data_IF_780674456151
#
_entry.id   IF_780674456151
#
_cell.length_a   1.000
_cell.length_b   1.000
_cell.length_c   1.000
_cell.angle_alpha   90.00
_cell.angle_beta   90.00
_cell.angle_gamma   90.00
#
_symmetry.space_group_name_H-M   'P 1'
#
loop_
_entity.id
_entity.type
_entity.pdbx_description
1 polymer ?
#
# COMPACT_ATOMS: atom_id res chain seq x y z
N UNK A 1 15.98 -5.19 -9.00
CA UNK A 1 15.78 -5.06 -7.73
C UNK A 1 15.36 -5.26 -6.62
N UNK A 2 16.19 -4.98 -5.16
CA UNK A 2 16.79 -5.58 -3.95
C UNK A 2 15.50 -5.29 -3.45
N UNK A 3 15.52 -5.99 -2.61
CA UNK A 3 14.44 -6.26 -1.31
C UNK A 3 14.38 -6.47 -0.11
N UNK A 4 14.36 -6.27 1.09
CA UNK A 4 14.55 -6.35 2.37
C UNK A 4 13.17 -6.34 3.08
N UNK A 5 13.16 -7.74 3.50
CA UNK A 5 11.96 -7.78 4.46
C UNK A 5 12.84 -7.44 5.82
N UNK A 6 11.35 -6.89 6.81
CA UNK A 6 11.64 -6.71 8.29
C UNK A 6 11.19 -8.16 8.87
N UNK A 7 12.49 -8.22 9.45
CA UNK A 7 12.18 -9.78 10.46
C UNK A 7 11.35 -9.69 11.47
N UNK A 8 11.10 -8.45 11.95
CA UNK A 8 10.41 -8.97 13.46
C UNK A 8 9.42 -7.47 12.71
N UNK A 9 8.39 -7.69 12.07
CA UNK A 9 7.32 -7.27 11.68
C UNK A 9 6.17 -6.40 13.06
N UNK A 10 6.40 -5.45 13.28
CA UNK A 10 5.45 -4.58 14.20
C UNK A 10 3.71 -5.48 13.98
N UNK A 11 3.37 -5.50 15.60
CA UNK A 11 1.69 -6.34 15.77
C UNK A 11 0.64 -4.76 15.68
N UNK A 12 0.01 -4.86 14.53
CA UNK A 12 -1.12 -3.76 14.90
C UNK A 12 -2.26 -3.65 15.86
N UNK A 13 -2.62 -3.37 16.59
CA UNK A 13 -3.65 -3.21 17.30
C UNK A 13 -4.93 -3.20 16.61
N UNK A 14 -5.14 -2.68 15.91
CA UNK A 14 -6.43 -2.32 14.86
C UNK A 14 -6.88 -3.52 14.44
N UNK A 15 -5.45 -4.37 13.81
CA UNK A 15 -5.83 -5.89 12.91
C UNK A 15 -5.46 -7.02 13.76
N UNK A 16 -5.03 -6.55 15.29
CA UNK A 16 -4.84 -7.58 16.07
C UNK A 16 -3.31 -8.81 15.05
N UNK A 17 -2.92 -8.63 13.92
CA UNK A 17 -1.71 -9.02 13.25
C UNK A 17 -0.76 -8.44 12.96
N UNK A 18 0.32 -9.54 12.53
CA UNK A 18 1.51 -8.51 12.61
C UNK A 18 1.56 -8.02 10.98
N UNK A 19 2.52 -6.78 10.57
CA UNK A 19 1.39 -5.55 9.46
C UNK A 19 3.28 -6.05 9.07
N UNK A 20 3.56 -6.61 7.79
CA UNK A 20 4.20 -6.71 7.23
C UNK A 20 4.92 -5.63 6.52
N UNK A 21 6.64 -5.35 6.35
CA UNK A 21 7.29 -4.43 5.94
C UNK A 21 8.64 -4.74 5.49
N UNK A 22 8.66 -4.12 4.13
CA UNK A 22 9.61 -4.40 3.10
C UNK A 22 9.85 -3.03 2.67
N UNK A 23 11.33 -3.41 2.40
CA UNK A 23 12.14 -1.53 1.78
C UNK A 23 12.49 -2.35 0.07
N UNK A 24 12.06 -1.57 -0.66
CA UNK A 24 12.39 -1.83 -1.94
C UNK A 24 13.19 -0.59 -2.66
N UNK A 25 14.53 -1.27 -3.33
CA UNK A 25 15.52 -0.46 -3.79
C UNK A 25 15.78 -0.90 -4.91
N UNK A 26 15.99 0.08 -6.30
CA UNK A 26 16.30 -0.26 -7.67
C UNK A 26 17.76 -1.20 -7.10
N UNK A 27 18.35 -1.71 -8.49
CA UNK A 27 19.75 -2.08 -8.30
C UNK A 27 20.82 -1.32 -8.00
N UNK A 28 20.77 -0.51 -8.19
CA UNK A 28 21.83 0.88 -8.13
C UNK A 28 21.45 1.99 -6.73
N UNK A 29 20.56 1.38 -6.57
CA UNK A 29 20.63 1.99 -5.14
C UNK A 29 21.07 1.83 -4.00
N UNK A 30 21.54 2.14 -2.48
CA UNK A 30 22.02 2.23 -1.62
C UNK A 30 20.96 1.59 -0.28
N UNK A 31 21.18 1.00 0.37
CA UNK A 31 20.41 1.03 1.65
C UNK A 31 21.00 2.42 2.09
N UNK A 32 21.60 2.35 2.49
CA UNK A 32 22.39 4.00 3.67
C UNK A 32 21.73 5.27 2.64
N UNK A 33 21.23 4.82 1.37
CA UNK A 33 20.03 6.05 0.66
C UNK A 33 18.44 5.71 1.46
N UNK A 34 18.34 4.94 2.14
CA UNK A 34 16.80 4.60 2.22
C UNK A 34 16.77 5.84 4.46
N UNK A 35 15.33 6.03 3.86
CA UNK A 35 14.94 7.04 5.59
C UNK A 35 14.97 6.13 6.52
N UNK A 36 16.38 5.40 7.10
CA UNK A 36 15.80 4.32 8.22
C UNK A 36 15.54 5.03 9.50
N UNK A 37 15.61 5.96 9.35
CA UNK A 37 14.86 6.44 10.62
C UNK A 37 13.36 6.77 10.66
N UNK A 38 12.82 7.58 8.96
CA UNK A 38 11.45 7.58 9.01
C UNK A 38 10.94 5.60 9.19
N UNK A 39 11.63 4.55 8.72
CA UNK A 39 11.01 3.26 8.99
C UNK A 39 10.68 3.43 10.07
N UNK A 40 11.89 3.57 10.95
CA UNK A 40 11.93 3.07 12.27
C UNK A 40 10.44 3.66 13.26
N UNK A 41 10.43 4.98 12.77
CA UNK A 41 9.06 5.79 13.13
C UNK A 41 8.20 5.32 12.33
N UNK A 42 7.87 5.09 11.50
CA UNK A 42 6.60 4.49 11.32
C UNK A 42 6.34 3.02 12.01
N UNK A 43 6.82 2.23 11.76
CA UNK A 43 6.96 0.83 12.09
C UNK A 43 6.80 0.90 13.95
N UNK A 44 7.40 1.89 15.18
CA UNK A 44 6.97 2.28 16.23
C UNK A 44 5.70 2.97 16.36
N UNK A 45 4.82 3.41 15.63
CA UNK A 45 3.77 3.80 15.59
C UNK A 45 2.87 3.43 14.43
N UNK A 46 2.83 2.01 13.99
CA UNK A 46 1.98 1.47 12.78
C UNK A 46 0.59 2.03 13.33
N UNK A 47 -0.22 1.74 14.12
CA UNK A 47 -1.45 1.68 14.44
C UNK A 47 -2.15 3.51 14.24
N UNK A 48 -1.02 4.32 14.48
CA UNK A 48 -1.01 5.89 13.86
C UNK A 48 -1.05 6.09 12.89
N UNK A 49 0.12 5.32 11.81
CA UNK A 49 -0.39 5.37 10.24
C UNK A 49 -1.27 5.00 9.69
N UNK A 50 -1.58 3.78 10.22
CA UNK A 50 -3.30 2.85 9.87
C UNK A 50 -4.53 3.63 10.02
N UNK A 51 -4.65 4.27 11.01
CA UNK A 51 -5.79 5.06 11.18
C UNK A 51 -5.41 6.33 10.50
N UNK A 52 -4.64 6.90 10.28
CA UNK A 52 -4.15 8.07 9.57
C UNK A 52 -4.57 7.72 7.65
N UNK A 53 -4.35 6.53 7.51
CA UNK A 53 -4.37 5.99 6.01
C UNK A 53 -5.93 5.97 5.66
N UNK A 54 -6.55 5.56 7.13
CA UNK A 54 -7.96 4.76 6.73
C UNK A 54 -8.96 6.09 6.96
N UNK A 55 -8.37 7.58 7.98
CA UNK A 55 -9.21 8.06 7.88
C UNK A 55 -9.16 9.40 5.96
N UNK A 56 -7.51 8.84 5.75
CA UNK A 56 -7.54 9.82 4.03
C UNK A 56 -8.21 9.14 3.27
N UNK A 57 -8.56 7.64 3.06
CA UNK A 57 -9.25 6.79 2.50
C UNK A 57 -10.57 7.20 2.48
N UNK A 58 -10.87 7.15 3.92
CA UNK A 58 -12.65 7.75 3.61
C UNK A 58 -12.87 8.96 3.51
N UNK A 59 -12.14 10.25 3.81
CA UNK A 59 -12.17 11.56 3.05
C UNK A 59 -12.29 11.02 1.58
N UNK A 60 -11.10 10.77 0.65
CA UNK A 60 -11.15 10.29 -0.22
C UNK A 60 -12.46 10.02 -1.31
N UNK A 61 -12.92 8.54 -0.07
CA UNK A 61 -14.64 8.07 -0.62
C UNK A 61 -15.65 9.23 -0.65
N UNK A 62 -15.38 10.61 0.40
CA UNK A 62 -16.38 11.31 0.28
C UNK A 62 -16.35 12.24 -0.27
N UNK A 63 -15.00 12.43 -0.82
CA UNK A 63 -14.79 13.49 -1.94
C UNK A 63 -14.86 13.00 -3.30
N UNK A 64 -14.59 11.68 -3.81
CA UNK A 64 -14.74 11.06 -5.12
C UNK A 64 -15.15 9.77 -4.93
N UNK A 65 -16.69 9.27 -4.69
CA UNK A 65 -16.65 7.88 -4.57
C UNK A 65 -16.73 7.28 -5.93
N UNK A 66 -16.95 7.46 -6.73
CA UNK A 66 -16.72 6.87 -8.45
C UNK A 66 -15.02 6.33 -8.58
N UNK A 67 -14.21 7.17 -7.90
CA UNK A 67 -12.90 6.61 -7.68
C UNK A 67 -12.91 5.30 -7.11
N UNK A 68 -13.79 5.00 -6.53
CA UNK A 68 -13.91 3.69 -5.53
C UNK A 68 -14.53 2.96 -6.27
N UNK A 69 -15.15 2.87 -7.49
CA UNK A 69 -16.27 2.32 -8.21
C UNK A 69 -17.71 2.21 -7.11
N UNK A 70 -17.79 3.09 -6.34
CA UNK A 70 -19.06 3.63 -5.44
C UNK A 70 -19.74 4.61 -6.13
N UNK A 71 -20.95 4.52 -5.95
CA UNK A 71 -22.02 5.87 -6.06
C UNK A 71 -21.94 6.34 -4.49
N UNK A 72 -22.57 7.62 -5.01
CA UNK A 72 -22.67 8.48 -3.35
C UNK A 72 -23.99 8.18 -2.34
N UNK A 73 -24.80 7.15 -3.05
CA UNK A 73 -26.04 6.33 -2.06
C UNK A 73 -24.74 5.51 -1.15
N UNK A 74 -24.02 4.66 -2.32
CA UNK A 74 -23.33 3.55 -1.07
C UNK A 74 -21.88 3.80 -0.38
N UNK A 75 -21.81 5.09 -0.58
CA UNK A 75 -20.89 5.50 -0.28
C UNK A 75 -21.02 5.98 1.11
N UNK A 76 -21.93 6.43 1.66
CA UNK A 76 -22.20 6.69 3.13
C UNK A 76 -22.02 6.10 3.79
N UNK A 77 -22.38 4.69 3.86
CA UNK A 77 -22.08 3.54 4.83
C UNK A 77 -20.55 3.69 5.21
N UNK A 78 -19.90 3.86 4.56
CA UNK A 78 -18.28 3.84 4.50
C UNK A 78 -17.51 4.85 5.92
N UNK A 79 -18.33 5.86 4.77
CA UNK A 79 -18.15 7.91 5.68
C UNK A 79 -18.59 7.85 7.40
N UNK A 80 -19.31 6.42 7.97
CA UNK A 80 -19.80 6.67 9.26
C UNK A 80 -19.13 5.23 10.06
N UNK A 81 -18.76 4.50 9.36
CA UNK A 81 -18.16 3.57 9.95
C UNK A 81 -16.37 4.02 10.65
N UNK A 82 -16.42 3.44 11.82
CA UNK A 82 -15.04 3.96 12.77
C UNK A 82 -13.78 3.06 11.51
N UNK A 83 -12.55 3.55 12.28
CA UNK A 83 -11.49 2.90 11.79
C UNK A 83 -11.37 1.58 11.39
N UNK A 84 -11.45 1.11 12.48
CA UNK A 84 -11.42 -0.61 13.13
C UNK A 84 -12.67 -1.18 12.61
N UNK A 85 -13.28 -0.53 11.79
CA UNK A 85 -14.30 -1.51 11.35
C UNK A 85 -14.52 -1.07 9.11
N UNK A 86 -13.16 -0.36 9.16
CA UNK A 86 -13.41 0.29 7.35
C UNK A 86 -12.76 -1.50 7.01
N UNK A 87 -13.80 -1.63 5.51
CA UNK A 87 -13.48 -2.54 4.82
C UNK A 87 -12.11 -2.97 4.41
N UNK A 88 -10.79 -2.37 4.71
CA UNK A 88 -9.40 -2.84 4.09
C UNK A 88 -8.86 -3.70 5.21
N UNK A 89 -8.63 -5.19 4.50
CA UNK A 89 -7.51 -5.96 5.08
C UNK A 89 -6.21 -5.78 4.71
N UNK A 90 -5.55 -7.07 5.67
CA UNK A 90 -4.30 -7.15 5.15
C UNK A 90 -3.40 -6.10 4.97
N UNK A 91 -2.71 -5.39 5.89
CA UNK A 91 -2.33 -4.01 5.54
C UNK A 91 -0.62 -4.40 5.42
N UNK A 92 0.16 -3.95 4.90
CA UNK A 92 1.38 -3.87 4.47
C UNK A 92 2.36 -2.93 4.32
N UNK A 93 3.43 -2.33 4.57
CA UNK A 93 4.33 -1.26 4.31
C UNK A 93 4.91 -1.56 3.15
N UNK A 94 5.54 -0.59 1.94
CA UNK A 94 6.37 -0.76 1.79
C UNK A 94 7.30 0.56 1.21
N UNK A 95 8.67 0.30 1.40
CA UNK A 95 9.05 1.60 1.45
C UNK A 95 10.22 1.95 0.01
N UNK A 96 10.13 2.89 -0.32
CA UNK A 96 11.07 3.34 -1.77
C UNK A 96 11.84 4.86 -1.04
N UNK A 97 13.05 5.14 -1.77
CA UNK A 97 13.41 6.09 -1.46
C UNK A 97 12.69 7.43 -1.47
N UNK A 98 11.97 7.66 -2.34
CA UNK A 98 11.14 8.87 -2.37
C UNK A 98 9.90 8.62 -1.39
N UNK A 99 9.09 8.03 -1.10
CA UNK A 99 8.14 7.95 -0.69
C UNK A 99 7.77 6.68 -0.17
N UNK A 100 6.58 6.08 0.51
CA UNK A 100 6.24 4.93 0.84
C UNK A 100 4.74 4.59 1.16
N UNK A 101 4.14 3.02 0.72
CA UNK A 101 3.44 2.62 0.55
C UNK A 101 2.38 2.08 1.22
N UNK A 102 1.16 2.63 2.26
CA UNK A 102 0.28 1.84 3.09
C UNK A 102 -0.32 0.89 2.14
N UNK A 103 -0.62 -0.76 1.95
CA UNK A 103 -1.13 -1.07 0.51
C UNK A 103 -1.83 -2.21 1.53
N UNK A 104 -3.24 -2.27 1.44
CA UNK A 104 -4.49 -3.17 1.47
C UNK A 104 -4.67 -3.91 0.71
N UNK A 105 -4.03 -5.16 0.83
CA UNK A 105 -3.63 -6.29 -0.13
C UNK A 105 -5.35 -6.55 -0.46
N UNK A 106 -6.20 -6.87 0.70
CA UNK A 106 -7.34 -7.47 0.77
C UNK A 106 -8.41 -5.94 1.36
N UNK A 107 -9.54 -6.18 0.93
CA UNK A 107 -11.05 -5.41 1.30
C UNK A 107 -12.04 -5.53 0.38
N UNK A 108 -13.00 -5.22 0.98
CA UNK A 108 -14.46 -5.10 0.57
C UNK A 108 -15.14 -3.77 -0.34
N UNK A 109 -14.11 -2.74 -0.76
CA UNK A 109 -13.96 -1.94 -1.87
C UNK A 109 -13.78 -2.49 -2.92
N UNK A 110 -14.69 -1.96 -4.04
CA UNK A 110 -14.88 -2.51 -5.52
C UNK A 110 -13.01 -2.38 -5.72
N UNK A 111 -12.62 -1.00 -5.75
CA UNK A 111 -10.98 -0.36 -6.10
C UNK A 111 -9.82 -1.73 -5.45
N UNK A 112 -10.30 -2.46 -4.48
CA UNK A 112 -9.88 -3.24 -3.91
C UNK A 112 -9.33 -4.90 -5.02
N UNK A 113 -10.26 -5.32 -5.54
CA UNK A 113 -10.15 -6.23 -6.44
C UNK A 113 -9.63 -5.89 -8.27
N UNK A 114 -8.42 -6.88 -8.14
CA UNK A 114 -8.08 -7.48 -7.41
C UNK A 114 -6.63 -7.40 -6.95
N UNK A 115 -5.71 -6.28 -6.98
CA UNK A 115 -4.37 -6.13 -6.00
C UNK A 115 -4.50 -4.91 -4.87
N UNK A 116 -6.29 -5.03 -4.16
CA UNK A 116 -5.74 -4.13 -3.35
C UNK A 116 -5.79 -2.68 -3.55
N UNK A 117 -5.43 -1.76 -2.11
CA UNK A 117 -5.35 -0.46 -2.96
C UNK A 117 -4.36 0.70 -1.86
N UNK A 118 -3.58 1.32 -1.98
CA UNK A 118 -2.49 1.59 -2.00
C UNK A 118 -2.58 3.02 -1.48
N UNK A 119 -2.22 3.12 0.08
CA UNK A 119 -2.56 5.06 0.46
C UNK A 119 -0.80 5.58 0.32
N UNK A 120 -0.09 6.34 -0.39
CA UNK A 120 0.65 7.12 -0.57
C UNK A 120 0.91 8.25 0.45
N UNK A 121 2.42 7.71 1.29
CA UNK A 121 2.78 8.57 2.12
C UNK A 121 4.39 9.13 1.79
N UNK A 122 4.01 11.00 1.92
CA UNK A 122 5.00 11.67 1.75
C UNK A 122 6.01 11.97 2.48
N UNK A 123 7.02 11.24 3.55
CA UNK A 123 7.12 11.52 4.95
C UNK A 123 6.35 11.39 5.46
N UNK A 124 5.49 11.40 6.69
CA UNK A 124 4.55 11.35 7.49
C UNK A 124 3.31 11.64 7.55
N UNK A 125 3.00 12.54 6.21
CA UNK A 125 1.42 12.77 5.49
C UNK A 125 1.09 11.88 3.84
N UNK A 126 -0.04 11.19 4.65
CA UNK A 126 -0.86 10.61 3.56
C UNK A 126 -0.82 11.75 2.07
N UNK A 127 -0.59 11.18 0.97
CA UNK A 127 -0.49 12.01 -0.07
C UNK A 127 -1.64 11.76 -1.21
N UNK A 128 -1.42 10.52 -1.25
CA UNK A 128 -2.98 10.20 -2.69
C UNK A 128 -2.88 9.15 -2.10
N UNK A 129 -4.45 8.29 -2.90
CA UNK A 129 -4.88 7.04 -2.64
C UNK A 129 -4.58 6.11 -4.17
N UNK A 130 -3.85 5.32 -4.48
CA UNK A 130 -3.42 4.63 -5.55
C UNK A 130 -4.87 3.59 -5.93
N UNK A 131 -5.32 3.34 -7.25
CA UNK A 131 -6.06 2.01 -7.41
C UNK A 131 -4.93 1.20 -7.69
N UNK A 132 -4.68 -0.16 -7.06
CA UNK A 132 -4.01 -1.18 -8.32
C UNK A 132 -4.26 -2.54 -9.00
N UNK A 133 -5.60 -1.88 -9.07
CA UNK A 133 -6.68 -2.41 -10.19
C UNK A 133 -5.71 -2.65 -11.53
N UNK A 134 -5.01 -1.74 -12.30
CA UNK A 134 -4.35 -1.55 -13.41
C UNK A 134 -2.63 -2.17 -13.42
N UNK A 135 -2.32 -2.39 -12.38
CA UNK A 135 -1.25 -3.32 -11.97
C UNK A 135 -0.96 -4.49 -13.09
N UNK A 136 0.10 -4.56 -13.55
CA UNK A 136 0.05 -5.32 -15.06
C UNK A 136 0.87 -6.33 -14.25
N UNK A 137 -0.14 -7.67 -14.26
CA UNK A 137 1.32 -8.87 -13.71
C UNK A 137 1.85 -9.22 -14.90
N UNK A 138 3.50 -8.78 -13.84
CA UNK A 138 4.79 -9.48 -15.06
C UNK A 138 4.17 -10.56 -15.03
N UNK A 139 4.35 -11.67 -16.43
CA UNK A 139 4.17 -12.44 -17.15
C UNK A 139 5.60 -13.09 -16.89
N UNK A 140 5.86 -13.97 -15.52
CA UNK A 140 7.73 -14.56 -15.83
C UNK A 140 7.83 -14.92 -16.86
N UNK A 141 7.10 -15.53 -18.09
CA UNK A 141 6.84 -16.00 -19.23
C UNK A 141 7.67 -14.88 -20.37
N UNK A 142 7.69 -13.83 -20.37
CA UNK A 142 8.07 -12.92 -21.28
C UNK A 142 9.62 -12.18 -20.97
N UNK A 143 9.89 -13.67 -21.09
CA UNK A 143 11.62 -13.66 -21.67
C UNK A 143 11.89 -14.18 -23.14
N UNK A 144 11.07 -12.90 -24.20
CA UNK A 144 11.76 -13.13 -25.35
C UNK A 144 12.98 -13.04 -25.49
N UNK A 145 14.17 -14.46 -25.55
CA UNK A 145 15.39 -14.25 -25.85
C UNK A 145 15.68 -14.03 -27.25
N UNK A 146 15.21 -12.50 -27.95
CA UNK A 146 15.66 -12.21 -29.66
C UNK A 146 17.05 -13.51 -29.77
N UNK A 147 16.71 -14.46 -30.65
CA UNK A 147 17.37 -14.97 -32.07
C UNK A 147 18.92 -15.01 -31.63
N UNK A 148 19.24 -16.21 -31.37
CA UNK A 148 20.41 -17.00 -31.87
C UNK A 148 19.97 -17.46 -33.47
N UNK A 149 20.46 -16.48 -34.23
CA UNK A 149 20.25 -16.60 -35.43
C UNK A 149 21.75 -18.18 -35.99
N UNK A 150 21.49 -19.07 -36.20
CA UNK A 150 22.52 -19.53 -36.28
C UNK A 150 22.33 -20.27 -38.10
N UNK A 151 23.33 -19.68 -39.16
CA UNK A 151 23.07 -20.23 -40.47
C UNK A 151 24.53 -19.06 -40.85
#
# INVERSE_FOLDING_TARGET
MRVWSIDQAPRSTLYGAPVEATILLEDTDDLDRADLPLVAEVLGRIDHYLETALHFVREAVAADPALFGLTEAKSQPYLRLPAADFPLDSPQLNFYLDEWHLHFAEGRLPICDPYGLAVVFDGQQPLRVEDLSDATPIDPDTTEIPGRQNS
#
